data_IF_745852443788
#
_entry.id   IF_745852443788
#
_cell.length_a   1.000
_cell.length_b   1.000
_cell.length_c   1.000
_cell.angle_alpha   90.00
_cell.angle_beta   90.00
_cell.angle_gamma   90.00
#
_symmetry.space_group_name_H-M   'P 1'
#
loop_
_entity.id
_entity.type
_entity.pdbx_description
1 polymer ?
#
# COMPACT_ATOMS: atom_id res chain seq x y z
N UNK A 1 18.92 -15.15 -8.41
CA UNK A 1 18.10 -14.13 -9.32
C UNK A 1 17.49 -14.02 -7.55
N UNK A 2 17.65 -12.09 -7.05
CA UNK A 2 17.17 -11.83 -6.01
C UNK A 2 15.56 -12.00 -6.05
N UNK A 3 14.85 -12.72 -5.18
CA UNK A 3 13.61 -12.69 -4.91
C UNK A 3 13.00 -11.91 -4.12
N UNK A 4 13.00 -10.31 -5.00
CA UNK A 4 12.55 -8.80 -4.47
C UNK A 4 10.73 -9.26 -4.82
N UNK A 5 10.33 -9.70 -3.82
CA UNK A 5 8.69 -9.24 -4.04
C UNK A 5 8.12 -8.02 -4.75
N UNK A 6 8.63 -7.91 -6.38
CA UNK A 6 8.07 -6.84 -6.66
C UNK A 6 6.53 -7.03 -7.05
N UNK A 7 5.97 -6.30 -5.63
CA UNK A 7 4.60 -6.17 -5.79
C UNK A 7 4.24 -5.72 -7.08
N UNK A 8 3.36 -5.99 -8.32
CA UNK A 8 2.86 -5.61 -9.41
C UNK A 8 2.55 -4.16 -9.58
N UNK A 9 2.72 -3.44 -10.59
CA UNK A 9 2.24 -1.95 -10.64
C UNK A 9 0.93 -1.70 -10.48
N UNK A 10 0.38 -2.92 -10.82
CA UNK A 10 -1.66 -3.30 -10.31
C UNK A 10 -1.68 -3.16 -8.92
N UNK A 11 -1.00 -3.81 -8.14
CA UNK A 11 -0.85 -3.63 -6.28
C UNK A 11 -0.61 -2.25 -6.17
N UNK A 12 0.21 -1.90 -6.98
CA UNK A 12 0.83 -0.09 -6.35
C UNK A 12 -0.52 0.74 -6.21
N UNK A 13 -1.36 0.50 -7.45
CA UNK A 13 -2.59 1.47 -7.92
C UNK A 13 -3.62 1.29 -7.11
N UNK A 14 -3.99 0.11 -6.84
CA UNK A 14 -4.85 -0.29 -5.90
C UNK A 14 -4.67 -0.02 -4.95
N UNK A 15 -3.37 -0.52 -3.88
CA UNK A 15 -3.39 0.45 -2.47
C UNK A 15 -3.18 2.07 -2.48
N UNK A 16 -2.92 2.59 -3.77
CA UNK A 16 -3.25 3.84 -3.51
C UNK A 16 -5.04 4.03 -4.10
N UNK A 17 -5.26 3.69 -4.28
CA UNK A 17 -6.88 3.97 -4.94
C UNK A 17 -7.44 3.64 -3.60
N UNK A 18 -7.18 2.29 -2.65
CA UNK A 18 -7.89 1.83 -1.44
C UNK A 18 -7.57 3.24 -0.24
N UNK A 19 -6.56 3.92 -0.45
CA UNK A 19 -6.33 4.77 0.73
C UNK A 19 -7.01 5.95 0.51
N UNK A 20 -7.18 6.14 -1.08
CA UNK A 20 -8.15 7.51 -1.13
C UNK A 20 -9.37 7.52 -1.17
N UNK A 21 -10.02 5.89 -1.83
CA UNK A 21 -11.32 5.84 -0.97
C UNK A 21 -11.83 5.32 0.09
N UNK A 22 -10.74 5.36 1.22
CA UNK A 22 -10.80 4.85 2.71
C UNK A 22 -10.02 6.04 3.62
N UNK A 23 -9.65 7.05 3.43
CA UNK A 23 -8.87 7.76 4.08
C UNK A 23 -9.14 7.97 5.19
N UNK A 24 -10.01 7.43 6.29
CA UNK A 24 -10.84 7.26 7.60
C UNK A 24 -9.67 5.83 8.23
N UNK A 25 -9.91 4.77 7.28
CA UNK A 25 -9.24 3.54 7.98
C UNK A 25 -7.73 3.42 8.18
N UNK A 26 -7.20 3.24 9.32
CA UNK A 26 -5.96 2.87 9.42
C UNK A 26 -4.81 2.54 8.71
N UNK A 27 -3.45 2.78 8.65
CA UNK A 27 -2.86 2.45 7.78
C UNK A 27 -2.38 1.11 7.93
N UNK A 28 -2.61 0.52 9.35
CA UNK A 28 -2.89 -1.16 9.59
C UNK A 28 -3.87 -1.84 8.71
N UNK A 29 -4.59 -1.66 9.22
CA UNK A 29 -6.22 -1.77 8.39
C UNK A 29 -5.91 -2.00 6.93
N UNK A 30 -5.50 -0.81 6.94
CA UNK A 30 -5.23 -1.23 5.07
C UNK A 30 -3.90 -1.76 4.60
N UNK A 31 -3.08 -2.05 5.40
CA UNK A 31 -2.28 -3.08 5.16
C UNK A 31 -2.40 -4.35 5.13
N UNK A 32 -3.69 -4.71 6.32
CA UNK A 32 -4.27 -5.88 6.49
C UNK A 32 -5.13 -6.67 5.20
N UNK A 33 -6.07 -5.69 4.75
CA UNK A 33 -6.92 -5.58 3.95
C UNK A 33 -6.19 -6.11 2.37
N UNK A 34 -5.08 -5.34 2.30
CA UNK A 34 -4.01 -5.32 0.72
C UNK A 34 -3.22 -6.70 1.33
N UNK A 35 -3.07 -7.19 2.05
CA UNK A 35 -2.08 -8.67 2.26
C UNK A 35 -0.80 -8.39 2.46
N UNK A 36 -0.24 -7.02 2.54
CA UNK A 36 1.12 -6.54 2.94
C UNK A 36 1.34 -5.93 4.05
N UNK A 37 2.85 -5.86 4.20
CA UNK A 37 2.88 -5.34 5.43
C UNK A 37 3.03 -3.89 5.76
N UNK A 38 2.66 -3.35 7.07
CA UNK A 38 2.20 -2.13 7.62
C UNK A 38 3.58 -0.93 6.87
N UNK A 39 4.79 -1.71 7.03
CA UNK A 39 5.98 -0.94 6.03
C UNK A 39 5.92 -0.42 4.34
N UNK A 40 5.34 -1.86 3.60
CA UNK A 40 5.12 -1.37 2.27
C UNK A 40 3.92 -0.39 2.53
N UNK A 41 3.39 0.14 2.99
CA UNK A 41 1.93 0.91 3.11
C UNK A 41 2.88 2.67 3.33
N UNK A 42 3.13 2.16 4.27
CA UNK A 42 4.03 3.80 5.13
C UNK A 42 5.02 4.10 3.98
N UNK A 43 5.72 3.58 3.56
CA UNK A 43 6.66 3.75 2.44
C UNK A 43 5.69 4.51 1.01
N UNK A 44 4.91 3.74 0.77
CA UNK A 44 3.79 4.65 -0.06
C UNK A 44 2.98 5.63 0.69
N UNK A 45 2.90 5.78 1.57
CA UNK A 45 2.05 7.18 2.16
C UNK A 45 2.64 8.26 1.66
N UNK A 46 4.16 8.55 1.50
CA UNK A 46 4.77 9.24 1.13
C UNK A 46 4.46 9.85 -0.12
N UNK A 47 3.95 9.27 -0.84
CA UNK A 47 4.06 9.22 -2.29
C UNK A 47 2.66 9.77 -2.69
N UNK A 48 1.62 9.14 -1.73
CA UNK A 48 -0.27 9.76 -2.09
C UNK A 48 0.24 11.02 -1.14
N UNK A 49 0.46 11.45 -0.54
CA UNK A 49 0.31 12.62 0.46
C UNK A 49 1.47 13.63 0.02
N UNK A 50 2.59 13.45 -0.88
CA UNK A 50 3.24 14.66 -0.93
C UNK A 50 2.99 14.98 -2.65
#
# INVERSE_FOLDING_TARGET
>A
MSKGTKYSQQFKEDAVQYRKDHPELPLRKAAENLGVSLNTVEKRKEIING
#
